data_IF_205005662065
#
_entry.id   IF_205005662065
#
_cell.length_a   1.000
_cell.length_b   1.000
_cell.length_c   1.000
_cell.angle_alpha   90.00
_cell.angle_beta   90.00
_cell.angle_gamma   90.00
#
_symmetry.space_group_name_H-M   'P 1'
#
loop_
_entity.id
_entity.type
_entity.pdbx_description
1 polymer ?
#
# COMPACT_ATOMS: atom_id res chain seq x y z
N UNK A 1 0.72 0.67 -43.62
CA UNK A 1 0.18 0.64 -42.52
C UNK A 1 0.60 0.54 -41.63
N UNK A 2 1.05 1.57 -40.16
CA UNK A 2 1.91 1.30 -39.23
C UNK A 2 1.45 0.32 -38.28
N UNK A 3 1.70 -0.11 -38.12
CA UNK A 3 1.81 -1.84 -37.80
C UNK A 3 1.53 -0.98 -35.71
N UNK A 4 -0.02 -1.03 -35.61
CA UNK A 4 0.11 -0.93 -34.21
C UNK A 4 0.40 -1.84 -33.17
N UNK A 5 1.81 -2.01 -32.84
CA UNK A 5 2.38 -2.80 -32.06
C UNK A 5 1.51 -2.42 -29.98
N UNK A 6 0.98 -3.67 -29.85
CA UNK A 6 -0.32 -3.66 -28.82
C UNK A 6 1.11 -3.13 -27.53
N UNK A 7 0.56 -2.31 -26.42
CA UNK A 7 1.26 -1.97 -25.58
C UNK A 7 1.97 -3.04 -24.73
N UNK A 8 3.20 -3.36 -24.49
CA UNK A 8 3.90 -3.77 -23.64
C UNK A 8 2.57 -4.25 -21.99
N UNK A 9 2.67 -4.56 -21.10
CA UNK A 9 2.23 -4.71 -19.53
C UNK A 9 3.35 -3.64 -19.02
N UNK A 10 4.33 -3.02 -19.20
CA UNK A 10 5.42 -2.28 -18.43
C UNK A 10 4.59 -0.84 -19.21
N UNK A 11 4.43 -1.00 -20.19
CA UNK A 11 3.75 0.37 -20.71
C UNK A 11 2.63 1.14 -20.31
N UNK A 12 1.62 0.55 -20.33
CA UNK A 12 0.40 0.15 -19.81
C UNK A 12 0.38 0.87 -18.56
N UNK A 13 1.43 0.26 -17.90
CA UNK A 13 1.57 0.47 -16.01
C UNK A 13 2.28 2.45 -15.67
N UNK A 14 3.37 2.51 -16.80
CA UNK A 14 4.09 3.49 -17.20
C UNK A 14 2.94 4.46 -17.73
N UNK A 15 2.23 4.59 -18.23
CA UNK A 15 1.22 5.65 -18.71
C UNK A 15 0.46 5.63 -17.66
N UNK A 16 -0.77 4.52 -16.92
CA UNK A 16 -1.08 4.89 -15.53
C UNK A 16 -0.78 5.89 -14.87
N UNK A 17 0.74 5.49 -14.15
CA UNK A 17 1.48 5.81 -13.54
C UNK A 17 2.03 7.83 -13.82
N UNK A 18 2.44 7.66 -14.92
CA UNK A 18 2.51 9.06 -15.70
C UNK A 18 1.18 10.09 -15.60
N UNK A 19 -0.09 9.51 -15.54
CA UNK A 19 -1.37 10.56 -15.74
C UNK A 19 -2.18 9.80 -14.42
N UNK A 20 -1.70 9.39 -13.49
CA UNK A 20 -1.89 9.57 -12.58
C UNK A 20 -1.19 10.91 -11.25
N UNK A 21 0.13 11.12 -11.93
CA UNK A 21 0.92 12.47 -11.54
C UNK A 21 0.67 13.68 -12.55
N UNK A 22 -0.36 13.51 -13.69
CA UNK A 22 -0.79 14.69 -14.01
C UNK A 22 -0.03 15.00 -15.21
N UNK A 23 1.08 14.25 -16.03
CA UNK A 23 2.45 14.36 -16.70
C UNK A 23 1.56 14.19 -17.67
N UNK A 24 2.45 15.31 -18.77
CA UNK A 24 2.34 14.55 -20.49
C UNK A 24 3.53 14.27 -20.52
N UNK A 25 3.95 13.11 -21.74
CA UNK A 25 4.74 12.75 -22.00
C UNK A 25 5.92 13.43 -22.35
N UNK A 26 6.13 14.59 -22.40
CA UNK A 26 6.84 15.70 -23.30
C UNK A 26 7.57 16.16 -21.67
N UNK A 27 7.16 16.36 -20.75
CA UNK A 27 7.02 16.57 -19.15
C UNK A 27 7.85 15.32 -18.63
N UNK A 28 7.11 14.30 -18.35
CA UNK A 28 7.68 13.32 -17.79
C UNK A 28 9.08 13.06 -18.51
N UNK A 29 9.57 12.99 -19.95
CA UNK A 29 10.61 12.89 -20.52
C UNK A 29 11.52 13.96 -20.16
N UNK A 30 11.66 14.89 -19.59
CA UNK A 30 12.48 16.20 -19.34
C UNK A 30 12.76 16.35 -18.07
N UNK A 31 11.87 15.96 -17.17
CA UNK A 31 11.82 15.50 -15.69
C UNK A 31 13.18 14.20 -15.53
N UNK A 32 12.82 13.06 -16.12
CA UNK A 32 13.41 11.99 -15.81
C UNK A 32 14.74 11.74 -16.87
N UNK A 33 14.76 13.41 -17.36
CA UNK A 33 16.13 13.17 -18.49
C UNK A 33 16.45 12.22 -19.25
N UNK A 34 15.23 11.37 -20.07
CA UNK A 34 15.30 10.54 -21.02
C UNK A 34 14.45 11.04 -22.46
N UNK A 35 14.76 10.96 -24.02
CA UNK A 35 14.49 11.42 -24.61
C UNK A 35 12.84 11.09 -24.88
N UNK A 36 11.84 12.04 -25.74
CA UNK A 36 11.02 11.71 -25.72
C UNK A 36 10.32 10.53 -26.63
N UNK A 37 11.25 10.12 -27.66
CA UNK A 37 11.14 8.83 -28.02
C UNK A 37 11.31 7.96 -27.60
N UNK A 38 12.13 7.79 -26.55
CA UNK A 38 12.46 6.32 -25.72
C UNK A 38 11.04 6.39 -25.05
N UNK A 39 10.82 7.49 -24.27
CA UNK A 39 10.03 7.14 -23.30
C UNK A 39 8.66 6.89 -24.04
N UNK A 40 8.02 7.26 -25.04
CA UNK A 40 7.12 7.18 -26.31
C UNK A 40 7.29 5.41 -26.76
N UNK A 41 8.11 4.93 -26.83
CA UNK A 41 9.09 3.40 -27.44
C UNK A 41 8.68 2.76 -26.29
N UNK A 42 8.77 3.29 -24.69
CA UNK A 42 8.83 1.95 -23.95
C UNK A 42 7.16 2.24 -23.44
N UNK A 43 6.15 3.20 -23.56
CA UNK A 43 4.74 3.36 -23.46
C UNK A 43 3.83 2.16 -24.58
N UNK A 44 4.42 2.24 -25.43
CA UNK A 44 4.23 1.78 -26.88
C UNK A 44 4.40 -0.02 -26.85
N UNK A 45 5.46 0.16 -26.47
CA UNK A 45 6.14 -1.83 -26.34
C UNK A 45 6.50 -1.95 -27.27
N UNK A 46 7.68 -0.79 -27.91
CA UNK A 46 8.39 -0.88 -29.04
C UNK A 46 9.71 -0.76 -28.72
N UNK A 47 10.14 -0.65 -27.24
CA UNK A 47 11.50 -0.90 -26.38
C UNK A 47 11.09 -1.61 -24.90
N UNK A 48 12.18 -2.50 -25.24
CA UNK A 48 12.05 -3.11 -23.21
C UNK A 48 13.01 -2.31 -22.51
N UNK A 49 12.65 -1.86 -21.06
CA UNK A 49 12.89 -0.65 -20.20
C UNK A 49 14.04 -1.93 -20.03
N UNK A 50 15.54 -1.52 -19.53
CA UNK A 50 16.31 -2.27 -18.27
C UNK A 50 15.76 -1.80 -17.07
N UNK A 51 16.16 -2.98 -16.00
CA UNK A 51 15.81 -2.41 -14.82
C UNK A 51 16.25 -1.18 -14.34
N UNK A 52 17.10 -0.46 -13.91
CA UNK A 52 17.59 1.00 -13.70
C UNK A 52 17.04 1.75 -14.32
N UNK A 53 16.27 1.57 -16.36
CA UNK A 53 15.11 2.23 -16.18
C UNK A 53 13.87 1.96 -15.60
N UNK A 54 13.75 0.92 -15.05
CA UNK A 54 12.32 0.86 -14.69
C UNK A 54 12.47 1.72 -13.09
N UNK A 55 13.24 1.31 -12.49
CA UNK A 55 14.04 2.24 -11.24
C UNK A 55 13.70 3.56 -11.53
N UNK A 56 15.04 3.93 -12.31
CA UNK A 56 14.44 5.61 -12.60
C UNK A 56 13.23 6.52 -12.73
N UNK A 57 12.15 6.01 -13.66
CA UNK A 57 11.03 6.09 -13.75
C UNK A 57 10.15 6.04 -12.89
N UNK A 58 10.46 4.74 -12.00
CA UNK A 58 9.42 4.83 -10.63
C UNK A 58 9.66 5.97 -9.46
N UNK A 59 11.14 6.18 -9.75
CA UNK A 59 11.40 7.29 -8.92
C UNK A 59 10.82 8.17 -9.37
N UNK A 60 11.19 8.97 -10.29
CA UNK A 60 10.71 10.43 -10.70
C UNK A 60 9.50 10.71 -10.98
N UNK A 61 8.56 9.25 -11.18
CA UNK A 61 6.73 9.33 -10.42
C UNK A 61 6.56 8.97 -9.57
N UNK A 62 8.00 9.04 -8.80
CA UNK A 62 7.46 9.00 -6.96
C UNK A 62 6.32 7.56 -6.77
N UNK A 63 6.66 6.81 -7.60
CA UNK A 63 6.06 5.64 -7.30
C UNK A 63 6.18 4.79 -5.49
N UNK A 64 5.35 4.48 -4.77
CA UNK A 64 5.70 4.30 -3.84
C UNK A 64 6.16 2.58 -3.64
N UNK A 65 6.84 2.32 -2.90
CA UNK A 65 8.04 1.08 -3.15
C UNK A 65 7.23 0.12 -3.49
N UNK A 66 6.62 -0.38 -2.86
CA UNK A 66 5.56 -1.59 -2.92
C UNK A 66 4.58 -1.55 -4.49
N UNK A 67 4.50 -0.70 -5.02
CA UNK A 67 3.85 -0.42 -6.83
C UNK A 67 5.13 -0.76 -7.47
N UNK A 68 6.52 -0.52 -7.19
CA UNK A 68 7.57 -0.79 -7.63
C UNK A 68 7.63 -2.28 -8.20
N UNK A 69 7.68 -3.26 -7.14
CA UNK A 69 7.46 -4.38 -8.15
C UNK A 69 7.00 -4.89 -9.31
N UNK A 70 5.30 -4.05 -9.08
CA UNK A 70 4.32 -4.50 -10.43
C UNK A 70 4.52 -4.10 -11.66
N UNK A 71 5.42 -2.57 -11.79
CA UNK A 71 6.27 -2.25 -12.77
C UNK A 71 7.26 -2.88 -12.99
N UNK A 72 8.26 -3.06 -12.34
CA UNK A 72 9.23 -4.58 -12.61
C UNK A 72 8.57 -6.27 -13.15
N UNK A 73 7.53 -6.33 -12.30
CA UNK A 73 7.25 -7.69 -13.07
C UNK A 73 6.64 -7.43 -14.53
N UNK A 74 5.99 -6.26 -14.66
CA UNK A 74 5.33 -5.97 -15.92
C UNK A 74 6.48 -5.45 -17.21
N UNK A 75 7.25 -5.30 -16.51
CA UNK A 75 8.70 -5.17 -17.54
C UNK A 75 9.60 -6.75 -17.54
N UNK A 76 9.50 -7.94 -16.64
CA UNK A 76 9.54 -9.08 -16.66
C UNK A 76 10.86 -9.39 -15.96
N UNK A 77 10.97 -8.54 -14.81
CA UNK A 77 11.75 -8.46 -14.00
C UNK A 77 11.42 -9.24 -12.43
N UNK A 78 12.16 -9.71 -11.94
CA UNK A 78 12.08 -10.20 -10.52
C UNK A 78 11.66 -8.90 -9.20
N UNK A 79 10.32 -9.38 -8.25
CA UNK A 79 10.51 -8.82 -7.22
C UNK A 79 11.66 -8.10 -6.55
N UNK A 80 12.21 -7.13 -6.15
CA UNK A 80 13.17 -6.03 -6.16
C UNK A 80 13.04 -5.87 -4.36
N UNK A 81 11.76 -5.29 -4.17
CA UNK A 81 11.69 -4.99 -2.69
C UNK A 81 10.90 -6.06 -2.00
N UNK A 82 11.12 -6.52 -1.19
CA UNK A 82 10.76 -7.29 -0.31
C UNK A 82 9.74 -6.68 0.73
N UNK A 83 8.19 -7.12 0.93
CA UNK A 83 8.05 -6.23 2.23
C UNK A 83 8.02 -7.33 3.68
N UNK A 84 9.12 -6.35 4.37
CA UNK A 84 9.13 -7.16 5.31
C UNK A 84 7.85 -7.39 6.38
N UNK A 85 7.65 -8.48 7.12
CA UNK A 85 7.01 -8.88 8.31
C UNK A 85 7.56 -7.71 9.31
N UNK A 86 6.52 -7.38 10.11
CA UNK A 86 7.15 -6.68 11.81
C UNK A 86 7.29 -7.22 12.48
N UNK A 87 7.46 -9.36 12.25
CA UNK A 87 7.74 -9.85 13.19
C UNK A 87 9.27 -10.60 12.92
N UNK A 88 9.27 -9.36 11.73
CA UNK A 88 10.74 -10.31 11.24
C UNK A 88 12.14 -9.38 11.41
N UNK A 89 13.48 -10.24 11.59
CA UNK A 89 14.36 -9.75 12.71
C UNK A 89 14.79 -8.28 12.17
N UNK A 90 14.68 -7.94 10.63
CA UNK A 90 15.51 -6.59 10.30
C UNK A 90 14.29 -5.58 11.00
N UNK A 91 13.45 -5.80 11.37
CA UNK A 91 12.06 -4.54 11.84
C UNK A 91 12.32 -4.75 13.65
N UNK A 92 12.78 -6.00 14.11
CA UNK A 92 12.86 -5.85 15.79
C UNK A 92 12.97 -4.71 16.52
N UNK A 93 13.91 -3.74 15.83
CA UNK A 93 13.92 -2.54 16.85
C UNK A 93 13.03 -1.65 16.61
N UNK A 94 12.45 -1.18 15.53
CA UNK A 94 11.09 -0.92 15.06
C UNK A 94 9.57 -1.14 15.95
N UNK A 95 10.05 -2.68 15.83
CA UNK A 95 8.26 -3.23 16.73
C UNK A 95 8.55 -3.00 18.22
N UNK A 96 10.08 -3.13 18.93
CA UNK A 96 9.59 -2.57 20.10
C UNK A 96 9.83 -0.94 20.65
N UNK A 97 9.97 -0.32 19.27
CA UNK A 97 9.90 1.35 19.93
C UNK A 97 8.19 1.51 19.46
N UNK A 98 7.27 0.41 18.62
CA UNK A 98 6.24 0.93 18.67
C UNK A 98 5.60 0.50 19.36
N UNK A 99 6.12 -0.95 20.09
CA UNK A 99 5.09 -1.55 21.59
C UNK A 99 5.68 -0.48 22.85
N UNK A 100 6.41 0.23 23.02
CA UNK A 100 6.67 1.08 23.74
C UNK A 100 6.22 2.50 23.33
N UNK A 101 5.29 3.01 22.54
CA UNK A 101 4.83 3.87 22.40
C UNK A 101 3.19 3.50 22.76
N UNK A 102 2.80 2.14 22.04
CA UNK A 102 1.71 1.84 22.33
C UNK A 102 0.58 1.51 23.72
N UNK A 103 1.99 1.19 24.83
CA UNK A 103 2.02 1.04 25.54
C UNK A 103 1.92 2.46 26.45
N UNK A 104 2.61 3.13 26.06
CA UNK A 104 2.50 4.55 26.73
C UNK A 104 1.51 5.02 26.37
N UNK A 105 0.88 4.95 25.91
CA UNK A 105 -0.88 5.51 25.32
C UNK A 105 -1.42 5.00 26.65
N UNK A 106 -1.60 4.23 27.15
CA UNK A 106 -2.87 3.49 28.44
C UNK A 106 -2.77 5.06 29.63
N UNK A 107 -4.25 5.14 29.53
CA UNK A 107 -5.11 4.16 29.67
C UNK A 107 -6.36 4.27 28.31
N UNK A 108 -5.70 5.11 27.37
CA UNK A 108 -6.12 5.01 25.81
C UNK A 108 -5.97 4.26 25.23
N UNK A 109 -7.25 3.29 24.97
CA UNK A 109 -7.31 2.71 23.52
C UNK A 109 -5.94 2.98 22.13
N UNK A 110 -4.97 2.04 22.07
CA UNK A 110 -3.84 2.36 20.79
C UNK A 110 -3.89 0.79 20.41
N UNK A 111 -3.74 1.28 18.77
CA UNK A 111 -3.65 0.10 17.90
C UNK A 111 -2.46 0.22 17.03
N UNK A 112 -1.35 -0.67 16.30
CA UNK A 112 -0.65 -0.65 15.17
C UNK A 112 -1.64 -1.66 14.31
N UNK A 113 -1.55 -1.06 13.35
CA UNK A 113 -2.28 -1.95 11.83
C UNK A 113 -1.43 -1.67 10.70
N UNK A 114 -1.27 -2.68 9.98
CA UNK A 114 -1.22 -2.66 8.95
C UNK A 114 -1.33 -2.27 8.00
N UNK A 115 -1.45 -2.03 6.09
CA UNK A 115 -2.17 -1.58 5.49
C UNK A 115 -3.47 -1.88 4.83
N UNK A 116 -3.77 -3.05 5.10
CA UNK A 116 -4.90 -3.88 5.60
C UNK A 116 -5.32 -4.17 6.30
N UNK A 117 -5.32 -2.92 7.38
CA UNK A 117 -5.82 -2.86 8.78
C UNK A 117 -5.89 -4.10 10.05
N UNK A 118 -5.18 -4.92 9.31
CA UNK A 118 -4.57 -6.72 10.06
C UNK A 118 -4.18 -5.57 11.63
N UNK A 119 -4.77 -6.41 12.50
CA UNK A 119 -3.85 -5.87 13.55
C UNK A 119 -2.65 -6.46 13.93
N UNK A 120 -1.69 -5.61 14.26
CA UNK A 120 -0.33 -6.07 14.52
C UNK A 120 0.20 -5.85 16.02
N UNK A 121 -0.35 -4.68 16.28
CA UNK A 121 0.10 -4.56 18.08
C UNK A 121 -1.33 -3.97 19.03
N UNK A 122 -1.24 -4.16 19.96
CA UNK A 122 -3.15 -2.92 20.73
C UNK A 122 -2.13 -3.46 22.38
N UNK A 123 -2.33 -1.98 22.97
CA UNK A 123 -2.64 -2.01 24.43
C UNK A 123 -3.73 -2.62 25.32
N UNK A 124 -3.48 -2.88 26.90
CA UNK A 124 -4.45 -3.14 27.39
C UNK A 124 -5.86 -2.48 27.41
N UNK A 125 -5.72 -1.51 27.02
CA UNK A 125 -6.79 -0.50 27.04
C UNK A 125 -7.74 -0.56 26.04
N UNK A 126 -7.08 -0.87 24.78
CA UNK A 126 -7.33 -1.57 23.20
C UNK A 126 -8.23 -3.08 23.70
N UNK A 127 -7.63 -3.81 24.24
CA UNK A 127 -8.10 -5.13 24.30
C UNK A 127 -9.15 -5.21 25.19
N UNK A 128 -9.42 -4.09 26.25
CA UNK A 128 -10.48 -3.69 27.04
C UNK A 128 -11.77 -3.53 26.30
N UNK A 129 -11.32 -2.22 25.66
CA UNK A 129 -12.51 -1.58 24.72
C UNK A 129 -13.15 -2.64 23.75
N UNK A 130 -11.94 -3.38 23.05
CA UNK A 130 -12.67 -4.53 22.24
C UNK A 130 -13.68 -5.39 22.87
N UNK A 131 -13.34 -5.88 24.28
CA UNK A 131 -14.10 -6.63 25.17
C UNK A 131 -15.51 -6.26 25.58
N UNK A 132 -15.14 -4.76 25.76
CA UNK A 132 -16.58 -3.76 26.01
C UNK A 132 -17.30 -3.99 24.59
N UNK A 133 -17.24 -3.85 23.39
CA UNK A 133 -17.57 -3.35 22.16
C UNK A 133 -18.50 -5.00 21.50
N UNK A 134 -18.13 -6.00 21.95
CA UNK A 134 -17.73 -7.21 20.96
C UNK A 134 -18.46 -8.34 22.05
N UNK A 135 -19.08 -8.82 21.85
CA UNK A 135 -19.81 -9.91 22.19
C UNK A 135 -18.06 -11.36 21.91
N UNK A 136 -17.98 -12.12 22.72
CA UNK A 136 -16.85 -13.05 22.94
C UNK A 136 -16.56 -14.00 21.67
N UNK A 137 -18.11 -14.46 20.67
CA UNK A 137 -17.60 -14.80 19.84
C UNK A 137 -17.40 -14.20 18.45
N UNK A 138 -17.96 -12.81 18.42
CA UNK A 138 -17.57 -12.17 17.48
C UNK A 138 -16.29 -11.21 17.26
N UNK A 139 -15.44 -11.21 18.40
CA UNK A 139 -14.08 -10.78 19.14
C UNK A 139 -13.22 -11.46 18.24
N UNK A 140 -13.24 -13.26 19.02
CA UNK A 140 -12.35 -14.14 17.76
C UNK A 140 -13.02 -14.08 16.87
N UNK A 141 -13.57 -14.30 15.84
CA UNK A 141 -13.54 -14.17 14.35
C UNK A 141 -13.28 -12.88 13.53
N UNK A 142 -13.05 -12.16 14.06
CA UNK A 142 -12.92 -10.21 13.15
C UNK A 142 -11.62 -9.82 14.34
N UNK A 143 -10.93 -10.22 15.65
CA UNK A 143 -9.82 -9.84 15.75
C UNK A 143 -8.94 -9.27 15.02
N UNK A 144 -8.31 -10.04 14.46
CA UNK A 144 -7.35 -9.44 13.07
C UNK A 144 -7.55 -8.73 12.74
N UNK A 145 -8.15 -8.14 11.84
CA UNK A 145 -8.48 -6.67 10.94
C UNK A 145 -9.38 -5.72 11.93
N UNK A 146 -8.95 -4.77 12.14
CA UNK A 146 -9.31 -3.94 12.93
C UNK A 146 -11.03 -2.78 11.88
N UNK A 147 -10.63 -2.93 10.55
CA UNK A 147 -11.82 -2.51 9.78
C UNK A 147 -13.12 -3.76 9.68
N UNK A 148 -12.50 -4.94 9.62
CA UNK A 148 -13.76 -6.24 9.87
C UNK A 148 -14.30 -5.86 11.26
N UNK A 149 -13.97 -5.94 12.40
CA UNK A 149 -14.52 -5.68 13.92
C UNK A 149 -14.80 -4.69 13.99
N UNK A 150 -14.83 -3.49 13.49
CA UNK A 150 -15.64 -2.06 13.37
C UNK A 150 -16.78 -2.20 12.58
N UNK A 151 -16.63 -2.86 11.14
CA UNK A 151 -17.79 -1.96 9.98
C UNK A 151 -18.43 -3.90 10.02
N UNK A 152 -18.49 -4.74 10.72
CA UNK A 152 -18.98 -6.01 10.58
C UNK A 152 -20.29 -6.07 11.29
N UNK A 153 -21.64 -6.27 10.83
CA UNK A 153 -22.83 -5.99 11.50
C UNK A 153 -22.69 -6.96 12.29
N UNK A 154 -22.25 -7.94 12.74
CA UNK A 154 -22.18 -8.05 14.38
C UNK A 154 -20.66 -8.09 14.80
N UNK A 155 -19.95 -6.98 14.23
CA UNK A 155 -19.19 -6.05 14.71
C UNK A 155 -19.14 -5.23 15.75
N UNK A 156 -18.95 -4.05 16.09
CA UNK A 156 -18.78 -3.00 16.57
C UNK A 156 -19.80 -1.65 16.15
N UNK A 157 -19.82 -1.84 15.06
CA UNK A 157 -21.14 -1.32 14.61
C UNK A 157 -22.42 -1.41 15.22
N UNK A 158 -22.88 -2.43 15.76
CA UNK A 158 -23.90 -2.80 16.29
C UNK A 158 -23.89 -1.87 17.70
N UNK A 159 -23.22 -1.64 18.19
CA UNK A 159 -23.03 -1.21 19.35
C UNK A 159 -22.66 0.12 19.46
N UNK A 160 -22.42 0.70 18.35
CA UNK A 160 -22.36 2.78 18.02
C UNK A 160 -24.16 3.24 17.80
N UNK A 161 -24.25 4.13 18.89
CA UNK A 161 -24.95 4.74 18.28
C UNK A 161 -25.12 5.71 17.44
N UNK A 162 -25.76 6.04 16.36
CA UNK A 162 -25.98 6.94 15.44
C UNK A 162 -24.85 6.93 14.25
N UNK A 163 -24.55 5.38 13.95
CA UNK A 163 -23.40 5.24 12.70
C UNK A 163 -23.45 5.53 11.70
N UNK A 164 -24.59 6.18 10.97
CA UNK A 164 -24.40 7.03 9.54
C UNK A 164 -24.35 8.16 9.98
N UNK A 165 -24.20 9.02 11.13
CA UNK A 165 -23.36 9.89 11.56
C UNK A 165 -21.94 9.78 12.04
N UNK A 166 -21.42 8.47 12.50
CA UNK A 166 -20.06 8.49 12.57
C UNK A 166 -19.14 7.64 12.06
N UNK A 167 -20.12 7.71 10.21
CA UNK A 167 -19.39 7.35 9.75
C UNK A 167 -18.92 8.06 8.27
N UNK A 168 -19.53 9.62 8.09
CA UNK A 168 -18.90 10.20 7.26
C UNK A 168 -17.68 10.95 7.62
#
# INVERSE_FOLDING_TARGET
MPIRTEPGAFGVELRRWRHHRRLSQLELSTVAEVSQRHLSFLENGRSRPSPEMVEHLAITLDVPLRARNALLNAAGFADRYTEESLDGPALGQIREGLETLVEAHDPYPAYVVDRCWNLLIANAAAARLTELLLPAASALAHAGNLLRLVLHPAGARARINEWEQAAV
#
